data_IF_938744029903
#
_entry.id   IF_938744029903
#
_cell.length_a   1.000
_cell.length_b   1.000
_cell.length_c   1.000
_cell.angle_alpha   90.00
_cell.angle_beta   90.00
_cell.angle_gamma   90.00
#
_symmetry.space_group_name_H-M   'P 1'
#
loop_
_entity.id
_entity.type
_entity.pdbx_description
1 polymer ?
#
# COMPACT_ATOMS: atom_id res chain seq x y z
N UNK A 1 12.40 -25.47 -23.26
CA UNK A 1 13.21 -23.89 -22.44
C UNK A 1 11.60 -23.32 -23.17
N UNK A 2 10.65 -22.79 -21.59
CA UNK A 2 9.48 -21.56 -22.02
C UNK A 2 10.00 -21.00 -20.93
N UNK A 3 10.38 -20.27 -20.71
CA UNK A 3 10.24 -19.18 -19.97
C UNK A 3 9.21 -17.73 -20.12
N UNK A 4 8.33 -18.34 -19.80
CA UNK A 4 6.80 -16.93 -19.88
C UNK A 4 7.61 -15.64 -18.81
N UNK A 5 7.23 -14.80 -19.27
CA UNK A 5 7.91 -13.34 -18.83
C UNK A 5 6.41 -13.57 -18.50
N UNK A 6 5.87 -13.95 -16.98
CA UNK A 6 4.65 -13.93 -16.43
C UNK A 6 5.27 -12.10 -15.49
N UNK A 7 4.65 -11.27 -16.98
CA UNK A 7 4.83 -9.94 -16.52
C UNK A 7 4.80 -9.49 -14.66
N UNK A 8 5.52 -8.95 -13.98
CA UNK A 8 5.58 -8.75 -12.88
C UNK A 8 3.94 -7.76 -11.99
N UNK A 9 3.10 -8.68 -11.36
CA UNK A 9 1.94 -8.26 -10.69
C UNK A 9 1.59 -6.61 -10.94
N UNK A 10 2.74 -6.24 -10.66
CA UNK A 10 2.75 -4.64 -9.89
C UNK A 10 2.72 -3.88 -11.33
N UNK A 11 3.52 -4.67 -12.42
CA UNK A 11 3.88 -3.83 -13.93
C UNK A 11 2.45 -3.60 -14.72
N UNK A 12 1.74 -4.57 -14.43
CA UNK A 12 0.28 -4.74 -15.31
C UNK A 12 -1.12 -4.22 -14.29
N UNK A 13 -0.96 -3.71 -13.26
CA UNK A 13 -1.33 -2.47 -12.02
C UNK A 13 -2.18 -1.74 -12.74
N UNK A 14 -3.62 -1.33 -12.94
CA UNK A 14 -3.97 -0.09 -13.41
C UNK A 14 -4.10 1.17 -12.10
N UNK A 15 -4.34 2.56 -12.25
CA UNK A 15 -4.17 3.13 -11.08
C UNK A 15 -5.83 3.37 -10.51
N UNK A 16 -6.37 2.62 -11.20
CA UNK A 16 -7.80 2.53 -9.80
C UNK A 16 -7.21 1.14 -9.13
N UNK A 17 -6.56 0.12 -9.37
CA UNK A 17 -6.41 -0.79 -8.90
C UNK A 17 -5.78 -0.18 -7.91
N UNK A 18 -4.03 0.29 -7.66
CA UNK A 18 -3.22 0.83 -7.33
C UNK A 18 -3.79 1.55 -5.84
N UNK A 19 -4.94 2.53 -6.33
CA UNK A 19 -5.88 3.46 -5.63
C UNK A 19 -6.79 2.23 -4.70
N UNK A 20 -7.07 1.23 -4.82
CA UNK A 20 -8.12 0.71 -4.26
C UNK A 20 -6.51 -0.16 -3.29
N UNK A 21 -5.20 -0.39 -3.23
CA UNK A 21 -4.80 -1.41 -2.33
C UNK A 21 -3.78 0.06 -1.14
N UNK A 22 -3.83 1.30 -1.64
CA UNK A 22 -3.88 2.03 -1.08
C UNK A 22 -5.05 2.31 -0.04
N UNK A 23 -6.38 2.10 -0.85
CA UNK A 23 -7.55 2.29 0.21
C UNK A 23 -7.21 1.48 1.43
N UNK A 24 -6.92 -0.23 1.14
CA UNK A 24 -6.61 -0.83 1.73
C UNK A 24 -5.80 -0.58 2.76
N UNK A 25 -4.37 -0.06 2.65
CA UNK A 25 -3.49 0.05 3.86
C UNK A 25 -3.58 1.15 4.69
N UNK A 26 -4.58 2.45 3.94
CA UNK A 26 -5.42 3.43 5.31
C UNK A 26 -6.28 2.73 5.89
N UNK A 27 -6.76 1.85 5.19
CA UNK A 27 -7.82 0.96 6.38
C UNK A 27 -7.39 0.13 7.32
N UNK A 28 -6.56 -0.52 6.85
CA UNK A 28 -5.60 -1.68 7.81
C UNK A 28 -4.20 -0.41 8.87
N UNK A 29 -4.37 0.38 8.25
CA UNK A 29 -3.55 1.25 9.44
C UNK A 29 -4.27 1.70 10.71
N UNK A 30 -5.65 2.42 10.25
CA UNK A 30 -6.68 2.05 11.85
C UNK A 30 -6.99 1.01 12.23
N UNK A 31 -7.05 0.02 11.44
CA UNK A 31 -7.34 -1.40 12.37
C UNK A 31 -6.21 -1.47 13.42
N UNK A 32 -4.83 -1.57 13.10
CA UNK A 32 -3.55 -1.76 13.88
C UNK A 32 -3.68 -0.17 14.90
N UNK A 33 -4.06 0.44 14.54
CA UNK A 33 -3.98 1.35 15.78
C UNK A 33 -4.53 1.28 17.10
N UNK A 34 -5.86 0.42 16.40
CA UNK A 34 -6.78 -0.36 17.95
C UNK A 34 -5.94 -1.65 18.70
N UNK A 35 -4.54 -1.91 17.56
CA UNK A 35 -3.60 -3.24 18.73
C UNK A 35 -2.87 -2.70 19.49
N UNK A 36 -2.23 -1.57 19.37
CA UNK A 36 -1.55 -0.40 19.86
C UNK A 36 -1.50 -1.00 21.45
N UNK A 37 -0.23 -1.21 22.20
CA UNK A 37 -0.33 -1.20 23.53
C UNK A 37 0.36 0.27 24.46
N UNK A 38 -0.24 0.49 25.63
CA UNK A 38 0.30 1.26 25.90
C UNK A 38 1.39 0.82 26.99
N UNK A 39 2.24 1.57 26.76
CA UNK A 39 4.09 1.35 27.50
C UNK A 39 4.50 0.52 26.54
N UNK A 40 4.21 0.07 25.68
CA UNK A 40 5.05 -0.57 24.49
C UNK A 40 5.18 0.06 22.80
N UNK A 41 6.01 0.97 22.92
CA UNK A 41 5.51 1.59 21.64
C UNK A 41 5.97 1.35 19.92
N UNK A 42 6.88 0.01 19.99
CA UNK A 42 7.02 -0.59 19.21
C UNK A 42 5.72 -1.63 18.58
N UNK A 43 4.41 -1.77 19.32
CA UNK A 43 2.80 -2.34 19.01
C UNK A 43 2.61 -1.18 18.29
N UNK A 44 2.72 -0.20 18.51
CA UNK A 44 2.43 0.86 17.15
C UNK A 44 3.31 1.46 15.86
N UNK A 45 4.32 0.49 15.68
CA UNK A 45 4.93 0.97 14.40
C UNK A 45 4.62 0.43 13.56
N UNK A 46 3.69 -1.04 13.43
CA UNK A 46 2.91 -0.94 11.95
C UNK A 46 2.44 0.02 11.58
N UNK A 47 1.13 0.50 12.80
CA UNK A 47 0.49 1.41 12.46
C UNK A 47 0.71 2.83 12.08
N UNK A 48 1.73 2.98 12.29
CA UNK A 48 2.75 4.43 11.55
C UNK A 48 2.80 4.36 10.62
N UNK A 49 3.64 3.06 9.87
CA UNK A 49 4.22 2.23 8.46
C UNK A 49 3.32 2.58 7.72
N UNK A 50 2.12 1.97 7.65
CA UNK A 50 0.84 1.30 6.89
C UNK A 50 0.48 2.75 6.52
N UNK A 51 0.28 3.74 6.79
CA UNK A 51 -0.32 4.88 6.45
C UNK A 51 0.96 5.41 5.24
N UNK A 52 1.90 5.57 5.82
CA UNK A 52 3.34 5.89 4.40
C UNK A 52 3.15 5.55 3.71
N UNK A 53 2.65 4.16 3.60
CA UNK A 53 2.70 3.23 2.22
C UNK A 53 1.65 3.48 1.59
N UNK A 54 0.34 3.84 2.12
CA UNK A 54 -0.69 4.32 1.65
C UNK A 54 -0.81 5.76 0.44
N UNK A 55 0.07 6.59 1.43
CA UNK A 55 0.41 7.62 0.39
C UNK A 55 1.14 7.34 -0.41
N UNK A 56 2.25 6.84 -0.49
CA UNK A 56 2.91 6.18 -1.58
C UNK A 56 2.17 5.49 -2.78
N UNK A 57 1.30 4.94 -2.30
CA UNK A 57 0.31 3.98 -3.34
C UNK A 57 -0.34 4.98 -4.00
N UNK A 58 -1.05 6.41 -2.94
CA UNK A 58 -1.84 7.09 -3.65
C UNK A 58 -1.06 8.19 -5.10
N UNK A 59 -0.13 8.17 -4.52
CA UNK A 59 1.06 9.14 -5.62
C UNK A 59 1.09 8.13 -6.81
N UNK A 60 1.82 7.25 -6.58
CA UNK A 60 2.02 6.21 -8.01
C UNK A 60 0.34 6.21 -8.66
N UNK A 61 -0.86 6.23 -8.13
CA UNK A 61 -1.40 5.78 -9.03
C UNK A 61 -2.42 7.13 -9.31
N UNK A 62 -2.12 8.53 -8.84
CA UNK A 62 -1.92 9.85 -9.64
C UNK A 62 -0.86 9.81 -10.81
N UNK A 63 0.39 9.43 -10.35
CA UNK A 63 1.36 9.62 -11.61
C UNK A 63 0.85 8.68 -13.20
N UNK A 64 0.48 7.36 -12.39
CA UNK A 64 0.35 6.56 -13.36
C UNK A 64 -1.29 6.76 -14.28
N UNK A 65 -2.23 7.25 -13.65
CA UNK A 65 -3.53 8.24 -14.04
C UNK A 65 -3.05 9.22 -15.16
N UNK A 66 -1.98 9.95 -14.75
CA UNK A 66 -1.17 10.68 -15.36
C UNK A 66 -0.66 10.60 -16.85
N UNK A 67 -0.28 9.46 -16.62
CA UNK A 67 0.75 8.45 -17.93
C UNK A 67 2.01 9.01 -18.00
N UNK A 68 2.34 8.95 -16.26
CA UNK A 68 3.82 8.79 -16.01
C UNK A 68 4.42 7.40 -16.16
#
# INVERSE_FOLDING_TARGET
>A
MHGGSASYPGEIATAAQIKLLADEYRGGAHDLLSRGRKGQPSSWAPACMSPIHAIELYLNALLLHKGH
#
